data_IF_154883928845
#
_entry.id   IF_154883928845
#
_cell.length_a   1.000
_cell.length_b   1.000
_cell.length_c   1.000
_cell.angle_alpha   90.00
_cell.angle_beta   90.00
_cell.angle_gamma   90.00
#
_symmetry.space_group_name_H-M   'P 1'
#
loop_
_entity.id
_entity.type
_entity.pdbx_description
1 polymer ?
#
# COMPACT_ATOMS: atom_id res chain seq x y z
N UNK A 1 -12.25 18.62 1.09
CA UNK A 1 -11.68 19.58 2.19
C UNK A 1 -10.30 19.31 2.99
N UNK A 2 -10.48 17.90 4.09
CA UNK A 2 -10.02 18.06 4.57
C UNK A 2 -8.83 17.05 4.22
N UNK A 3 -8.96 15.89 4.02
CA UNK A 3 -7.83 15.50 3.11
C UNK A 3 -6.37 16.35 2.46
N UNK A 4 -7.28 16.92 1.52
CA UNK A 4 -6.17 18.13 0.99
C UNK A 4 -5.76 18.47 1.95
N UNK A 5 -5.96 19.37 2.82
CA UNK A 5 -5.65 19.86 3.93
C UNK A 5 -4.00 19.47 4.88
N UNK A 6 -4.46 17.74 4.81
CA UNK A 6 -3.44 16.84 5.30
C UNK A 6 -2.53 17.06 4.91
N UNK A 7 -2.85 16.49 3.45
CA UNK A 7 -1.19 16.24 2.52
C UNK A 7 -0.16 17.56 2.81
N UNK A 8 -1.06 18.58 2.50
CA UNK A 8 -0.18 19.99 2.42
C UNK A 8 0.13 20.31 3.77
N UNK A 9 -0.46 19.46 4.83
CA UNK A 9 0.33 20.06 6.14
C UNK A 9 1.81 18.88 6.50
N UNK A 10 1.82 17.93 5.60
CA UNK A 10 3.08 16.75 5.34
C UNK A 10 3.96 17.81 5.74
N UNK A 11 4.54 18.79 5.31
CA UNK A 11 5.18 19.73 5.36
C UNK A 11 5.69 20.08 6.58
N UNK A 12 4.93 20.46 7.03
CA UNK A 12 4.81 20.98 8.38
C UNK A 12 5.08 20.11 9.04
N UNK A 13 4.21 18.83 9.35
CA UNK A 13 4.52 17.43 10.37
C UNK A 13 6.00 17.29 10.23
N UNK A 14 6.50 17.36 9.12
CA UNK A 14 7.41 16.85 8.88
C UNK A 14 8.79 18.00 9.95
N UNK A 15 8.37 19.40 9.77
CA UNK A 15 8.95 20.08 9.81
C UNK A 15 9.25 20.24 11.35
N UNK A 16 8.11 20.25 11.96
CA UNK A 16 7.55 20.06 13.34
C UNK A 16 8.54 18.73 14.31
N UNK A 17 8.88 17.48 13.57
CA UNK A 17 9.36 16.46 14.01
C UNK A 17 10.82 16.76 13.86
N UNK A 18 11.28 17.85 12.98
CA UNK A 18 12.75 18.06 12.93
C UNK A 18 13.09 19.29 14.05
N UNK A 19 11.88 20.07 14.13
CA UNK A 19 12.49 21.09 14.99
C UNK A 19 11.66 20.96 16.61
N UNK A 20 11.54 20.14 17.04
CA UNK A 20 11.12 19.60 18.34
C UNK A 20 12.13 19.29 18.86
N UNK A 21 12.86 18.25 18.58
CA UNK A 21 14.35 17.27 18.89
C UNK A 21 15.10 18.47 19.16
N UNK A 22 14.85 19.45 18.70
CA UNK A 22 16.34 20.51 18.85
C UNK A 22 16.18 21.66 19.52
N UNK A 23 14.49 22.20 19.61
CA UNK A 23 13.96 23.00 20.92
C UNK A 23 14.61 22.41 22.31
N UNK A 24 14.12 20.71 22.24
CA UNK A 24 14.17 19.56 23.85
C UNK A 24 15.86 19.86 23.62
N UNK A 25 16.88 20.13 23.13
CA UNK A 25 18.12 20.24 23.06
C UNK A 25 18.51 21.57 23.91
N UNK A 26 17.87 22.87 23.12
CA UNK A 26 17.92 23.99 23.57
C UNK A 26 17.55 24.35 24.98
N UNK A 27 16.15 24.19 25.33
CA UNK A 27 15.79 23.67 26.74
C UNK A 27 16.40 23.12 27.81
N UNK A 28 17.38 21.87 27.80
CA UNK A 28 17.46 20.90 28.02
C UNK A 28 18.85 21.96 28.79
N UNK A 29 19.48 22.12 27.91
CA UNK A 29 20.95 23.12 27.86
C UNK A 29 20.52 24.35 28.74
N UNK A 30 19.71 25.18 28.48
CA UNK A 30 19.17 26.24 29.68
C UNK A 30 19.19 25.56 30.68
N UNK A 31 18.03 24.78 31.18
CA UNK A 31 17.76 24.64 32.63
C UNK A 31 18.64 24.07 33.19
N UNK A 32 19.93 23.07 31.96
CA UNK A 32 21.00 22.87 32.87
C UNK A 32 22.21 23.95 33.09
N UNK A 33 21.90 24.91 32.59
CA UNK A 33 22.72 26.65 33.29
C UNK A 33 22.07 26.89 34.24
N UNK A 34 20.67 26.34 34.26
CA UNK A 34 20.16 27.34 36.06
C UNK A 34 20.35 26.54 37.09
N UNK A 35 21.20 25.21 37.13
CA UNK A 35 21.19 24.66 38.49
C UNK A 35 20.45 23.51 38.31
N UNK A 36 19.51 22.99 37.40
CA UNK A 36 18.49 22.09 37.76
C UNK A 36 19.09 20.66 36.60
N UNK A 37 20.18 20.25 36.70
CA UNK A 37 21.04 19.44 35.93
C UNK A 37 20.39 18.19 35.47
N UNK A 38 19.42 17.30 36.47
CA UNK A 38 19.02 15.97 35.75
C UNK A 38 17.72 16.66 35.04
N UNK A 39 16.82 17.47 35.30
CA UNK A 39 15.58 17.74 34.19
C UNK A 39 16.21 18.68 33.05
N UNK A 40 17.25 18.92 33.18
CA UNK A 40 18.09 19.30 31.40
C UNK A 40 18.29 18.40 30.90
N UNK A 41 19.37 17.24 31.63
CA UNK A 41 19.33 15.97 31.02
C UNK A 41 19.26 15.52 30.38
N UNK A 42 17.72 15.00 30.96
CA UNK A 42 16.66 14.10 30.93
C UNK A 42 15.90 15.19 29.49
N UNK A 43 16.15 16.39 29.19
CA UNK A 43 15.46 17.07 27.93
C UNK A 43 15.86 16.80 26.70
N UNK A 44 17.49 16.64 27.06
CA UNK A 44 18.66 16.80 26.11
C UNK A 44 18.09 14.86 25.57
N UNK A 45 18.35 14.13 26.60
CA UNK A 45 18.03 12.85 26.32
C UNK A 45 17.17 12.58 25.47
N UNK A 46 16.05 12.98 25.74
CA UNK A 46 14.44 12.85 25.04
C UNK A 46 14.81 13.38 23.49
N UNK A 47 15.39 14.80 23.28
CA UNK A 47 15.84 15.37 22.42
C UNK A 47 16.59 14.74 21.13
N UNK A 48 17.65 14.25 21.74
CA UNK A 48 18.85 13.27 21.40
C UNK A 48 17.83 12.01 20.95
N UNK A 49 17.12 11.19 21.71
CA UNK A 49 16.67 9.91 21.20
C UNK A 49 15.09 10.28 19.72
N UNK A 50 14.43 11.28 19.71
CA UNK A 50 13.47 11.68 19.34
C UNK A 50 14.02 12.60 17.63
N UNK A 51 15.21 12.94 17.85
CA UNK A 51 16.46 13.65 16.72
C UNK A 51 16.25 12.05 15.66
N UNK A 52 16.91 11.31 16.47
CA UNK A 52 17.69 10.47 16.24
C UNK A 52 16.65 8.95 15.47
N UNK A 53 15.59 9.22 16.06
CA UNK A 53 14.64 8.38 15.49
C UNK A 53 13.57 9.53 14.40
N UNK A 54 13.83 10.50 14.21
CA UNK A 54 13.60 11.03 13.14
C UNK A 54 14.64 11.06 12.13
N UNK A 55 15.65 10.97 12.07
CA UNK A 55 16.84 10.99 11.08
C UNK A 55 16.69 9.63 10.86
N UNK A 56 16.70 8.57 11.38
CA UNK A 56 16.81 7.18 11.16
C UNK A 56 14.75 7.01 10.14
N UNK A 57 14.18 7.17 10.58
CA UNK A 57 12.60 7.03 9.51
C UNK A 57 12.49 7.90 8.71
N UNK A 58 13.46 8.67 8.37
CA UNK A 58 13.28 9.68 7.17
C UNK A 58 14.65 9.77 6.35
N UNK A 59 15.47 9.06 6.76
CA UNK A 59 16.92 8.90 5.73
C UNK A 59 16.57 7.27 5.61
N UNK A 60 16.59 6.73 6.58
CA UNK A 60 17.12 4.95 6.72
C UNK A 60 15.52 4.39 6.37
N UNK A 61 14.82 4.30 6.97
CA UNK A 61 13.74 3.37 7.63
C UNK A 61 12.57 3.70 6.32
N UNK A 62 12.22 4.71 5.85
CA UNK A 62 11.46 4.69 4.36
C UNK A 62 12.23 3.96 3.15
N UNK A 63 13.48 3.91 3.36
CA UNK A 63 14.28 3.28 1.91
C UNK A 63 13.91 1.73 2.24
N UNK A 64 13.58 1.11 3.69
CA UNK A 64 13.77 -0.57 3.60
C UNK A 64 12.84 -1.05 3.02
N UNK A 65 12.68 -2.15 2.80
CA UNK A 65 11.62 -2.95 2.71
C UNK A 65 11.80 -4.20 2.52
N UNK A 66 11.20 -5.44 2.75
CA UNK A 66 11.22 -6.62 3.35
C UNK A 66 9.86 -7.37 2.30
N UNK A 67 10.60 -8.26 1.97
CA UNK A 67 10.00 -9.64 0.62
C UNK A 67 9.62 -10.71 1.97
N UNK A 68 7.98 -10.76 1.89
CA UNK A 68 7.60 -11.18 2.96
C UNK A 68 6.62 -12.82 2.09
N UNK A 69 6.70 -13.66 3.30
CA UNK A 69 5.94 -15.21 1.96
C UNK A 69 4.86 -15.70 2.93
N UNK A 70 4.17 -15.78 2.20
CA UNK A 70 2.92 -16.18 2.88
C UNK A 70 1.87 -17.13 2.05
N UNK A 71 0.92 -18.56 2.79
CA UNK A 71 0.77 -18.91 2.13
C UNK A 71 -0.77 -19.05 1.95
N UNK A 72 -1.81 -19.26 1.23
CA UNK A 72 -3.22 -19.34 0.80
C UNK A 72 -3.76 -20.95 0.48
N UNK A 73 -4.06 -21.59 1.62
CA UNK A 73 -4.59 -22.56 1.06
C UNK A 73 -6.51 -22.54 1.16
N UNK A 74 -6.62 -23.18 0.19
CA UNK A 74 -8.44 -23.35 -0.32
C UNK A 74 -8.78 -24.57 -0.86
N UNK A 75 -9.78 -25.30 -0.13
CA UNK A 75 -10.27 -26.59 -1.23
C UNK A 75 -11.04 -26.14 -2.32
N UNK A 76 -11.41 -24.89 -2.89
CA UNK A 76 -11.62 -24.36 -3.72
C UNK A 76 -10.31 -23.99 -5.15
N UNK A 77 -9.42 -23.91 -4.61
CA UNK A 77 -8.75 -23.96 -5.58
C UNK A 77 -7.74 -24.98 -6.68
N UNK A 78 -8.33 -24.39 -7.98
CA UNK A 78 -8.29 -26.01 -8.94
C UNK A 78 -6.93 -26.14 -8.94
N UNK A 79 -6.33 -27.74 -8.73
CA UNK A 79 -5.49 -28.17 -8.53
C UNK A 79 -4.56 -28.16 -9.69
N UNK A 80 -4.68 -27.45 -10.83
CA UNK A 80 -2.86 -26.86 -11.66
C UNK A 80 -2.67 -25.07 -11.11
N UNK A 81 -3.28 -24.75 -10.35
CA UNK A 81 -2.73 -23.39 -9.28
C UNK A 81 -1.97 -24.14 -7.78
N UNK A 82 -1.94 -25.20 -7.83
CA UNK A 82 -1.00 -25.39 -6.48
C UNK A 82 0.23 -25.04 -6.69
N UNK A 83 0.78 -24.27 -5.69
CA UNK A 83 2.02 -23.53 -5.67
C UNK A 83 1.97 -22.14 -6.34
N UNK A 84 1.13 -21.42 -7.08
CA UNK A 84 0.64 -20.50 -8.27
C UNK A 84 1.53 -19.48 -7.41
N UNK A 85 2.11 -18.84 -7.75
CA UNK A 85 2.59 -16.98 -7.02
C UNK A 85 2.49 -16.23 -7.12
N UNK A 86 1.55 -15.20 -6.31
CA UNK A 86 1.44 -14.34 -6.78
C UNK A 86 2.40 -12.87 -5.79
N UNK A 87 3.02 -12.17 -6.52
CA UNK A 87 3.84 -11.24 -5.61
C UNK A 87 2.65 -9.89 -6.32
N UNK A 88 2.40 -9.77 -4.93
CA UNK A 88 1.95 -8.01 -4.00
C UNK A 88 2.64 -7.03 -3.93
N UNK A 89 2.66 -5.92 -4.57
CA UNK A 89 2.68 -4.59 -3.90
C UNK A 89 1.95 -3.59 -4.06
N UNK A 90 2.05 -2.36 -3.31
CA UNK A 90 1.24 -1.35 -2.93
C UNK A 90 1.59 -0.23 -2.31
N UNK A 91 0.92 0.62 -2.16
CA UNK A 91 0.78 2.11 -1.78
C UNK A 91 2.53 2.93 -2.04
N UNK A 92 2.78 3.01 -3.56
CA UNK A 92 3.68 2.83 -4.03
C UNK A 92 4.41 4.95 -4.02
N UNK A 93 3.38 5.71 -3.75
CA UNK A 93 3.78 6.90 -3.15
C UNK A 93 4.41 7.85 -3.86
N UNK A 94 4.86 7.09 -5.29
CA UNK A 94 6.32 7.77 -6.15
C UNK A 94 6.50 9.12 -5.80
N UNK A 95 5.85 9.96 -5.42
CA UNK A 95 6.10 11.56 -5.16
C UNK A 95 7.25 12.00 -4.25
N UNK A 96 7.10 10.61 -2.65
CA UNK A 96 8.16 10.56 -2.35
C UNK A 96 9.52 9.91 -2.29
N UNK A 97 9.92 9.69 -3.57
CA UNK A 97 11.16 8.82 -3.83
C UNK A 97 11.76 9.43 -5.54
N UNK A 98 11.38 10.79 -5.17
CA UNK A 98 11.92 11.51 -6.35
C UNK A 98 13.51 11.99 -6.10
N UNK A 99 14.19 12.34 -7.22
CA UNK A 99 15.61 12.25 -7.69
C UNK A 99 16.33 11.85 -6.70
N UNK A 100 17.32 11.28 -6.03
CA UNK A 100 18.65 10.34 -5.53
C UNK A 100 17.71 9.11 -5.01
N UNK A 101 15.99 9.15 -4.59
CA UNK A 101 15.71 7.95 -3.88
C UNK A 101 14.91 7.01 -5.00
N UNK A 102 14.65 7.66 -5.94
CA UNK A 102 14.58 6.90 -7.54
C UNK A 102 15.35 5.22 -7.42
N UNK A 103 15.95 4.84 -7.14
CA UNK A 103 17.02 4.17 -6.90
C UNK A 103 16.43 3.07 -5.84
N UNK A 104 15.07 2.90 -4.75
CA UNK A 104 14.65 2.18 -4.03
C UNK A 104 13.79 1.58 -5.04
N UNK A 105 13.20 2.76 -5.75
CA UNK A 105 12.40 1.79 -7.08
C UNK A 105 12.78 0.72 -7.54
N UNK A 106 14.02 0.84 -8.25
CA UNK A 106 14.68 -0.22 -9.12
C UNK A 106 14.95 -1.34 -8.27
N UNK A 107 15.29 -0.90 -6.66
CA UNK A 107 15.68 -2.45 -6.28
C UNK A 107 14.38 -2.78 -5.59
N UNK A 108 13.17 -2.23 -5.72
CA UNK A 108 11.75 -2.95 -5.89
C UNK A 108 11.62 -3.89 -6.75
N UNK A 109 11.65 -3.02 -8.05
CA UNK A 109 11.46 -4.42 -9.14
C UNK A 109 11.98 -5.25 -9.19
N UNK A 110 13.56 -5.02 -9.07
CA UNK A 110 14.35 -6.10 -8.99
C UNK A 110 14.09 -7.23 -8.09
N UNK A 111 13.67 -7.09 -7.14
CA UNK A 111 12.91 -7.67 -6.23
C UNK A 111 11.84 -8.79 -6.70
N UNK A 112 10.94 -7.98 -7.01
CA UNK A 112 10.04 -8.28 -7.34
C UNK A 112 10.15 -9.32 -8.18
N UNK A 113 10.83 -8.86 -9.74
CA UNK A 113 11.27 -10.06 -10.76
C UNK A 113 11.80 -11.13 -10.19
N UNK A 114 12.91 -10.85 -9.45
CA UNK A 114 13.60 -12.20 -8.48
C UNK A 114 13.11 -12.89 -7.80
N UNK A 115 11.47 -13.16 -7.64
CA UNK A 115 10.49 -13.76 -7.01
C UNK A 115 9.48 -14.80 -7.72
N UNK A 116 10.33 -14.16 -9.21
CA UNK A 116 9.86 -15.16 -10.39
C UNK A 116 8.37 -15.44 -10.37
N UNK A 117 7.51 -14.40 -10.08
CA UNK A 117 6.36 -14.62 -9.95
C UNK A 117 5.24 -15.03 -11.14
N UNK A 118 4.44 -15.75 -10.80
CA UNK A 118 3.37 -16.42 -11.81
C UNK A 118 2.51 -15.02 -12.27
N UNK A 119 2.29 -14.46 -11.11
CA UNK A 119 1.25 -12.81 -11.48
C UNK A 119 1.94 -12.12 -10.87
N UNK A 120 1.98 -10.50 -11.33
CA UNK A 120 2.35 -9.69 -10.01
C UNK A 120 0.98 -9.01 -9.67
N UNK A 121 0.80 -8.02 -8.47
CA UNK A 121 -0.94 -7.21 -8.27
C UNK A 121 -0.30 -5.89 -7.74
N UNK A 122 -0.75 -5.21 -7.81
CA UNK A 122 -0.50 -3.63 -7.56
C UNK A 122 -1.84 -3.41 -6.91
N UNK A 123 -1.73 -3.36 -5.66
CA UNK A 123 -3.42 -2.96 -4.87
C UNK A 123 -3.64 -1.43 -5.09
N UNK A 124 -3.04 -0.25 -5.22
CA UNK A 124 -3.55 1.38 -5.46
C UNK A 124 -2.49 1.94 -4.79
N UNK A 125 -2.99 3.26 -4.88
CA UNK A 125 -1.47 4.15 -4.08
C UNK A 125 -0.39 4.47 -5.10
N UNK A 126 -0.65 4.58 -6.69
CA UNK A 126 0.86 4.69 -7.28
C UNK A 126 1.53 5.86 -6.64
N UNK A 127 0.66 7.18 -6.79
CA UNK A 127 1.06 8.45 -6.70
C UNK A 127 0.93 9.29 -5.31
N UNK A 128 0.97 10.05 -5.16
CA UNK A 128 1.27 10.93 -3.46
C UNK A 128 -0.45 11.61 -3.83
N UNK A 129 -0.10 12.50 -5.45
CA UNK A 129 -1.15 13.99 -5.52
C UNK A 129 -1.35 13.81 -7.14
N UNK A 130 -0.28 13.66 -7.68
CA UNK A 130 -0.60 13.64 -9.25
C UNK A 130 -0.12 12.30 -10.02
N UNK A 131 -0.07 12.26 -10.98
CA UNK A 131 0.32 11.36 -12.16
C UNK A 131 1.70 11.64 -12.24
N UNK A 132 2.29 12.97 -12.65
CA UNK A 132 3.30 13.27 -13.29
C UNK A 132 4.39 12.81 -12.08
N UNK A 133 3.94 12.26 -11.75
CA UNK A 133 4.96 11.77 -9.90
C UNK A 133 5.47 10.27 -10.18
N UNK A 134 5.24 9.99 -11.25
CA UNK A 134 4.90 8.39 -11.79
C UNK A 134 6.24 8.67 -13.22
N UNK A 135 5.84 9.22 -13.80
CA UNK A 135 6.89 9.66 -15.08
C UNK A 135 8.43 9.39 -14.70
N UNK A 136 8.75 9.77 -14.08
CA UNK A 136 10.17 9.58 -13.43
C UNK A 136 10.77 8.30 -13.31
N UNK A 137 9.78 7.66 -12.64
CA UNK A 137 9.93 5.89 -12.17
C UNK A 137 9.18 4.72 -13.33
N UNK A 138 8.85 5.46 -14.28
CA UNK A 138 8.09 4.82 -15.85
C UNK A 138 9.27 3.24 -16.32
N UNK A 139 10.64 3.96 -16.51
CA UNK A 139 11.04 3.11 -16.73
C UNK A 139 11.64 1.80 -16.10
N UNK A 140 11.58 1.78 -14.77
CA UNK A 140 11.40 0.84 -13.72
C UNK A 140 10.57 0.10 -13.92
N UNK A 141 9.10 0.20 -13.54
CA UNK A 141 7.85 0.01 -13.57
C UNK A 141 7.44 -0.79 -14.30
N UNK A 142 8.09 -0.50 -15.83
CA UNK A 142 7.40 -1.18 -17.13
C UNK A 142 8.52 -2.28 -16.87
N UNK A 143 9.39 -2.91 -15.85
CA UNK A 143 9.86 -3.63 -16.52
C UNK A 143 9.81 -4.93 -15.17
N UNK A 144 8.58 -4.39 -14.96
CA UNK A 144 7.96 -5.84 -13.96
C UNK A 144 7.22 -6.76 -14.90
N UNK A 145 7.86 -7.97 -14.41
CA UNK A 145 7.70 -9.24 -15.62
C UNK A 145 6.84 -10.24 -14.54
N UNK A 146 5.87 -10.64 -14.75
CA UNK A 146 4.93 -12.31 -15.01
C UNK A 146 4.21 -12.87 -15.72
N UNK A 147 4.50 -14.02 -15.57
CA UNK A 147 4.20 -15.07 -16.38
C UNK A 147 2.72 -14.99 -16.93
N UNK A 148 1.34 -14.41 -16.13
CA UNK A 148 0.51 -14.37 -16.27
C UNK A 148 0.18 -12.89 -16.29
N UNK A 149 0.92 -11.63 -16.54
CA UNK A 149 0.97 -10.30 -16.29
C UNK A 149 0.90 -9.67 -15.13
N UNK A 150 0.66 -8.27 -15.10
CA UNK A 150 0.72 -7.42 -13.83
C UNK A 150 -0.77 -6.50 -14.10
N UNK A 151 -1.41 -7.33 -12.89
CA UNK A 151 -3.17 -6.98 -12.31
C UNK A 151 -2.87 -5.60 -11.58
N UNK A 152 -3.53 -4.40 -11.85
CA UNK A 152 -3.51 -3.36 -10.73
C UNK A 152 -5.22 -2.89 -10.63
N UNK A 153 -5.56 -2.19 -9.24
CA UNK A 153 -6.86 -1.06 -9.09
C UNK A 153 -6.29 -0.22 -8.57
N UNK A 154 -6.56 1.28 -8.39
CA UNK A 154 -7.12 2.10 -8.25
C UNK A 154 -6.45 2.69 -6.71
N UNK A 155 -5.95 3.08 -5.69
CA UNK A 155 -6.22 3.44 -4.32
C UNK A 155 -6.82 5.28 -4.14
N UNK A 156 -6.70 5.13 -3.22
CA UNK A 156 -7.61 6.46 -2.32
C UNK A 156 -7.18 8.04 -3.46
N UNK A 157 -5.85 7.91 -3.42
CA UNK A 157 -4.48 8.78 -4.06
C UNK A 157 -4.69 8.93 -5.69
N UNK A 158 -5.16 7.70 -6.36
CA UNK A 158 -5.33 7.94 -7.97
C UNK A 158 -6.14 8.79 -8.46
N UNK A 159 -7.62 8.78 -7.61
CA UNK A 159 -8.66 9.76 -8.17
C UNK A 159 -8.47 11.15 -8.10
N UNK A 160 -7.21 11.94 -7.76
CA UNK A 160 -7.12 13.27 -7.60
C UNK A 160 -7.75 13.92 -6.95
N UNK A 161 -8.58 13.44 -5.50
CA UNK A 161 -8.83 13.72 -4.14
C UNK A 161 -7.54 14.83 -3.68
N UNK A 162 -6.88 14.78 -3.80
CA UNK A 162 -5.35 15.75 -2.99
C UNK A 162 -5.12 16.87 -4.28
N UNK A 163 -5.16 16.82 -5.08
CA UNK A 163 -5.08 17.84 -5.49
C UNK A 163 -5.95 19.53 -4.68
N UNK A 164 -5.18 20.85 -4.58
CA UNK A 164 -5.52 21.98 -4.68
C UNK A 164 -6.43 22.44 -5.01
N UNK A 165 -6.66 22.06 -6.54
CA UNK A 165 -8.16 22.38 -7.59
C UNK A 165 -9.24 21.94 -7.40
N UNK A 166 -10.86 22.49 -7.17
CA UNK A 166 -11.75 22.10 -7.77
C UNK A 166 -12.35 21.69 -9.23
N UNK A 167 -10.99 22.50 -10.05
CA UNK A 167 -11.53 22.61 -11.88
C UNK A 167 -11.77 21.33 -12.52
N UNK A 168 -12.45 20.77 -12.29
CA UNK A 168 -12.99 20.00 -13.39
C UNK A 168 -12.63 19.46 -14.46
N UNK A 169 -11.84 19.91 -15.16
CA UNK A 169 -10.93 19.80 -16.18
C UNK A 169 -9.50 18.86 -15.85
N UNK A 170 -8.98 19.73 -14.99
CA UNK A 170 -7.65 19.61 -14.28
C UNK A 170 -7.99 18.45 -13.42
N UNK A 171 -9.21 17.92 -12.56
CA UNK A 171 -9.18 16.67 -11.70
C UNK A 171 -9.69 15.73 -12.82
N UNK A 172 -10.30 15.58 -13.76
CA UNK A 172 -10.72 14.97 -14.86
C UNK A 172 -9.35 14.14 -15.91
N UNK A 173 -8.13 15.47 -16.04
CA UNK A 173 -7.02 15.12 -16.06
C UNK A 173 -6.06 14.36 -15.71
N UNK A 174 -5.87 14.74 -14.69
CA UNK A 174 -5.43 13.87 -13.47
C UNK A 174 -5.77 12.32 -13.50
N UNK A 175 -7.04 12.54 -13.10
CA UNK A 175 -7.31 10.97 -12.71
C UNK A 175 -7.26 10.26 -14.54
N UNK A 176 -7.65 11.17 -15.83
CA UNK A 176 -7.13 10.28 -16.91
C UNK A 176 -5.61 10.02 -16.95
N UNK A 177 -4.94 11.07 -16.48
CA UNK A 177 -3.05 10.48 -16.43
C UNK A 177 -2.69 9.08 -15.21
N UNK A 178 -4.18 9.22 -14.33
CA UNK A 178 -3.46 8.21 -13.51
C UNK A 178 -4.03 6.84 -13.72
N UNK A 179 -4.94 6.69 -14.86
CA UNK A 179 -5.65 5.67 -15.40
C UNK A 179 -4.86 5.24 -16.86
N UNK A 180 -4.29 6.50 -17.54
CA UNK A 180 -3.73 6.09 -18.59
C UNK A 180 -2.03 5.29 -18.27
N UNK A 181 -1.55 6.01 -17.07
CA UNK A 181 -0.15 5.53 -16.26
C UNK A 181 -0.24 3.65 -16.84
N UNK A 182 -1.39 3.07 -15.71
CA UNK A 182 -1.32 1.63 -15.82
C UNK A 182 -0.87 0.90 -17.32
N UNK A 183 -1.63 1.54 -18.12
CA UNK A 183 -1.67 1.24 -19.35
C UNK A 183 -0.75 1.54 -20.03
N UNK A 184 0.20 2.39 -20.05
CA UNK A 184 1.45 2.47 -20.51
C UNK A 184 2.87 2.06 -19.67
N UNK A 185 2.56 1.13 -18.31
CA UNK A 185 3.38 0.43 -17.99
C UNK A 185 3.24 -0.95 -18.68
N UNK A 186 1.83 -1.19 -19.53
CA UNK A 186 1.56 -2.75 -19.52
C UNK A 186 0.87 -3.42 -18.50
N UNK A 187 0.51 -2.40 -17.30
CA UNK A 187 -0.38 -3.12 -16.60
C UNK A 187 -1.82 -3.31 -17.06
N UNK A 188 -2.63 -4.35 -16.60
CA UNK A 188 -3.69 -4.76 -16.92
C UNK A 188 -5.06 -3.68 -15.33
N UNK A 189 -5.37 -2.69 -15.63
CA UNK A 189 -6.17 -1.94 -14.52
C UNK A 189 -7.61 -2.45 -14.50
N UNK A 190 -7.88 -2.84 -13.49
CA UNK A 190 -9.44 -3.55 -12.92
C UNK A 190 -10.05 -2.40 -12.49
N UNK A 191 -11.01 -1.57 -12.90
CA UNK A 191 -12.06 -0.89 -12.39
C UNK A 191 -13.52 -1.54 -12.43
N UNK A 192 -14.02 -2.16 -11.36
CA UNK A 192 -14.97 -3.02 -11.48
C UNK A 192 -15.08 -3.80 -12.13
N UNK A 193 -13.90 -4.83 -12.12
CA UNK A 193 -13.94 -6.03 -13.78
C UNK A 193 -13.02 -7.10 -13.10
N UNK A 194 -13.08 -7.76 -14.03
CA UNK A 194 -12.52 -9.35 -14.07
C UNK A 194 -11.94 -9.52 -14.99
N UNK A 195 -10.60 -10.42 -14.84
CA UNK A 195 -9.87 -11.03 -16.01
C UNK A 195 -9.66 -12.63 -15.67
N UNK A 196 -9.64 -13.28 -16.30
CA UNK A 196 -9.50 -14.99 -15.80
C UNK A 196 -8.02 -15.52 -16.43
N UNK A 197 -7.85 -15.96 -15.67
CA UNK A 197 -6.06 -16.88 -16.11
C UNK A 197 -6.62 -18.21 -16.47
N UNK A 198 -5.98 -18.79 -16.98
CA UNK A 198 -6.09 -20.23 -17.63
C UNK A 198 -4.65 -20.84 -17.16
N UNK A 199 -4.71 -22.31 -17.14
CA UNK A 199 -3.87 -23.13 -16.84
C UNK A 199 -4.07 -24.32 -17.41
N UNK A 200 -4.12 -25.04 -18.16
CA UNK A 200 -4.66 -26.44 -19.06
C UNK A 200 -5.64 -26.15 -19.11
N UNK A 201 -6.50 -26.83 -18.35
CA UNK A 201 -8.36 -27.33 -18.38
C UNK A 201 -8.67 -25.89 -17.27
N UNK A 202 -8.04 -25.78 -16.12
CA UNK A 202 -8.99 -25.01 -15.43
C UNK A 202 -8.35 -23.58 -15.41
N UNK A 203 -9.35 -22.67 -14.49
CA UNK A 203 -8.98 -21.53 -14.52
C UNK A 203 -9.12 -20.60 -13.40
N UNK A 204 -8.49 -19.65 -12.45
CA UNK A 204 -9.19 -18.60 -11.49
C UNK A 204 -9.19 -17.49 -11.99
N UNK A 205 -9.77 -16.54 -11.54
CA UNK A 205 -10.29 -15.12 -11.47
C UNK A 205 -9.90 -14.58 -10.65
N UNK A 206 -9.13 -13.38 -11.34
CA UNK A 206 -8.70 -11.92 -10.89
C UNK A 206 -9.69 -10.86 -10.86
N UNK A 207 -10.40 -10.40 -9.95
CA UNK A 207 -11.43 -8.96 -9.88
C UNK A 207 -10.76 -8.49 -9.36
N UNK A 208 -10.59 -7.17 -10.10
CA UNK A 208 -10.39 -5.78 -9.15
C UNK A 208 -11.33 -4.25 -9.10
N UNK A 209 -12.01 -4.40 -7.92
CA UNK A 209 -12.95 -3.53 -7.35
C UNK A 209 -12.23 -1.48 -7.55
N UNK A 210 -12.89 -0.89 -7.48
CA UNK A 210 -12.61 0.42 -7.36
C UNK A 210 -12.48 0.98 -6.42
N UNK A 211 -11.58 2.13 -5.86
CA UNK A 211 -11.48 2.04 -4.21
C UNK A 211 -13.31 2.14 -3.38
N UNK A 212 -13.30 1.42 -2.31
CA UNK A 212 -14.67 1.53 -1.87
C UNK A 212 -14.29 2.00 -0.16
N UNK A 213 -13.40 3.20 0.06
CA UNK A 213 -13.17 3.42 0.78
C UNK A 213 -14.76 4.47 2.00
N UNK A 214 -14.14 4.12 3.27
CA UNK A 214 -15.00 4.54 4.67
C UNK A 214 -14.70 6.09 4.62
N UNK A 215 -15.97 6.91 4.78
CA UNK A 215 -16.11 7.54 5.64
C UNK A 215 -15.57 9.31 4.19
N UNK A 216 -14.17 9.51 4.14
CA UNK A 216 -13.97 10.71 3.48
C UNK A 216 -13.07 10.07 2.06
N UNK A 217 -12.85 8.81 2.27
CA UNK A 217 -12.15 8.24 0.93
C UNK A 217 -13.56 8.01 -0.44
N UNK A 218 -12.87 7.94 -1.46
CA UNK A 218 -13.82 7.27 -2.85
C UNK A 218 -14.52 5.83 -2.32
N UNK A 219 -15.78 6.35 -2.34
CA UNK A 219 -16.95 5.10 -2.50
C UNK A 219 -17.11 4.22 -3.66
N UNK A 220 -16.13 4.38 -4.37
CA UNK A 220 -16.46 4.07 -5.98
C UNK A 220 -16.99 2.31 -6.15
N UNK A 221 -16.18 1.39 -5.68
CA UNK A 221 -16.09 -0.23 -5.27
C UNK A 221 -17.57 -0.69 -5.13
N UNK A 222 -17.75 -1.38 -6.87
CA UNK A 222 -19.26 -2.49 -7.32
C UNK A 222 -18.59 -3.81 -6.85
N UNK A 223 -18.83 -4.60 -5.99
CA UNK A 223 -18.48 -5.47 -5.75
C UNK A 223 -19.54 -6.65 -6.92
N UNK A 224 -20.60 -5.89 -6.89
CA UNK A 224 -21.70 -6.55 -7.97
C UNK A 224 -21.21 -6.58 -9.80
N UNK A 225 -20.56 -5.61 -9.91
CA UNK A 225 -20.13 -5.23 -11.38
C UNK A 225 -19.69 -6.34 -11.25
N UNK A 226 -17.96 -5.79 -10.40
CA UNK A 226 -16.84 -6.67 -10.59
C UNK A 226 -16.72 -8.10 -10.94
N UNK A 227 -18.23 -8.84 -10.32
CA UNK A 227 -18.04 -10.16 -10.11
C UNK A 227 -19.04 -10.42 -11.18
N UNK A 228 -19.15 -9.63 -11.93
CA UNK A 228 -20.87 -9.52 -13.21
C UNK A 228 -20.30 -10.87 -14.18
N UNK A 229 -21.73 -11.88 -14.26
CA UNK A 229 -21.07 -13.31 -15.21
C UNK A 229 -20.18 -14.03 -14.11
N UNK A 230 -19.64 -14.24 -13.01
CA UNK A 230 -18.75 -15.69 -12.31
C UNK A 230 -19.77 -16.39 -11.88
N UNK A 231 -19.22 -17.55 -11.42
CA UNK A 231 -20.07 -18.57 -10.90
C UNK A 231 -19.34 -18.68 -9.94
N UNK A 232 -20.16 -19.21 -8.94
CA UNK A 232 -20.23 -19.61 -7.53
C UNK A 232 -19.10 -20.57 -6.76
N UNK A 233 -18.96 -21.33 -8.14
CA UNK A 233 -17.80 -22.32 -7.98
C UNK A 233 -15.93 -21.75 -8.21
N UNK A 234 -16.43 -20.36 -9.01
CA UNK A 234 -15.44 -20.15 -9.73
C UNK A 234 -13.79 -19.60 -8.39
N UNK A 235 -12.41 -19.69 -8.56
CA UNK A 235 -11.70 -19.66 -7.38
C UNK A 235 -11.40 -17.84 -7.84
N UNK A 236 -11.74 -17.04 -6.75
CA UNK A 236 -11.43 -15.59 -7.07
C UNK A 236 -10.97 -14.81 -6.12
N UNK A 237 -9.40 -14.32 -6.69
CA UNK A 237 -8.87 -12.95 -5.86
C UNK A 237 -8.95 -12.25 -6.32
N UNK A 238 -9.75 -11.39 -5.59
CA UNK A 238 -10.42 -9.96 -5.42
C UNK A 238 -9.05 -8.82 -5.03
N UNK A 239 -8.86 -7.92 -6.34
CA UNK A 239 -7.81 -6.88 -5.54
C UNK A 239 -9.04 -5.66 -5.47
N UNK A 240 -8.76 -5.05 -4.09
CA UNK A 240 -9.66 -3.63 -3.41
C UNK A 240 -8.25 -2.83 -2.37
N UNK A 241 -7.80 -1.71 -3.09
CA UNK A 241 -7.37 -1.05 -2.09
C UNK A 241 -7.43 -1.19 -0.62
N UNK A 242 -8.77 -0.54 -0.25
CA UNK A 242 -9.06 -0.09 1.34
C UNK A 242 -9.56 -1.54 1.90
N UNK A 243 -9.50 -1.77 2.62
CA UNK A 243 -8.99 -3.20 3.15
C UNK A 243 -10.72 -3.54 4.21
N UNK A 244 -11.45 -1.80 4.84
CA UNK A 244 -12.46 -1.88 5.21
C UNK A 244 -13.43 -2.52 4.18
N UNK A 245 -13.76 -2.25 3.14
CA UNK A 245 -14.57 -2.96 1.93
C UNK A 245 -14.84 -4.45 2.34
N UNK A 246 -13.01 -5.14 3.02
CA UNK A 246 -13.91 -6.61 3.11
C UNK A 246 -14.86 -6.78 3.63
N UNK A 247 -15.08 -6.63 4.78
CA UNK A 247 -15.92 -6.40 6.24
C UNK A 247 -17.29 -6.09 5.86
N UNK A 248 -17.33 -5.23 4.80
CA UNK A 248 -18.95 -4.18 4.71
C UNK A 248 -19.14 -5.06 3.51
N UNK A 249 -18.46 -5.29 2.80
CA UNK A 249 -18.77 -5.68 0.92
C UNK A 249 -18.43 -6.95 0.70
N UNK A 250 -17.07 -7.19 0.71
CA UNK A 250 -16.96 -8.71 -0.09
C UNK A 250 -17.06 -9.89 0.81
N UNK A 251 -17.24 -9.57 1.94
CA UNK A 251 -17.23 -11.01 3.00
C UNK A 251 -18.71 -11.24 3.34
N UNK A 252 -19.43 -10.29 3.51
CA UNK A 252 -20.89 -10.57 3.21
C UNK A 252 -21.82 -10.68 2.39
N UNK A 253 -21.52 -10.14 1.13
CA UNK A 253 -22.21 -10.55 -0.38
C UNK A 253 -21.46 -11.04 -1.49
N UNK A 254 -20.32 -11.26 -1.24
CA UNK A 254 -19.40 -12.27 -2.05
C UNK A 254 -18.77 -13.57 -2.04
N UNK A 255 -18.87 -14.53 -2.72
CA UNK A 255 -17.87 -15.89 -2.46
C UNK A 255 -16.22 -15.58 -2.51
N UNK A 256 -15.78 -14.45 -2.86
CA UNK A 256 -14.19 -14.18 -2.97
C UNK A 256 -13.84 -14.86 -2.32
N UNK A 257 -12.48 -15.90 -2.71
CA UNK A 257 -12.14 -16.76 -1.27
C UNK A 257 -10.31 -16.39 -1.01
N UNK A 258 -9.85 -14.58 -1.56
CA UNK A 258 -8.66 -14.23 -0.97
C UNK A 258 -9.14 -12.82 -1.73
N UNK A 259 -8.95 -11.68 -0.83
CA UNK A 259 -8.53 -10.63 -1.00
C UNK A 259 -7.16 -10.12 -0.91
N UNK A 260 -6.88 -8.90 -1.79
CA UNK A 260 -5.91 -8.16 -1.58
C UNK A 260 -6.06 -7.08 -1.31
N UNK A 261 -5.42 -6.45 -0.37
CA UNK A 261 -5.51 -4.80 -0.24
C UNK A 261 -4.05 -3.91 0.16
N UNK A 262 -3.84 -2.61 0.31
CA UNK A 262 -2.88 -2.33 0.94
C UNK A 262 -3.69 -0.91 2.25
N UNK A 263 -4.01 0.45 1.45
CA UNK A 263 -4.35 1.79 2.36
C UNK A 263 -3.59 2.13 3.67
N UNK A 264 -3.27 1.11 4.71
CA UNK A 264 -3.00 1.42 5.81
C UNK A 264 -1.80 1.67 6.31
N UNK A 265 -0.88 1.35 5.45
CA UNK A 265 0.65 1.71 5.62
C UNK A 265 1.07 0.76 6.76
N UNK A 266 0.28 -0.26 7.49
CA UNK A 266 0.84 -0.41 8.68
C UNK A 266 1.04 0.76 9.85
N UNK A 267 0.46 1.41 9.74
CA UNK A 267 0.69 2.85 10.32
C UNK A 267 2.15 3.63 9.75
N UNK A 268 2.98 3.07 9.13
CA UNK A 268 4.11 3.52 8.98
C UNK A 268 5.32 3.56 10.61
N UNK A 269 4.53 3.80 11.41
CA UNK A 269 5.64 3.30 12.67
C UNK A 269 5.09 2.50 14.17
N UNK A 270 5.90 1.77 14.19
CA UNK A 270 5.48 0.31 15.13
C UNK A 270 6.74 0.38 16.33
N UNK A 271 6.56 -0.05 17.28
CA UNK A 271 6.96 0.15 18.43
C UNK A 271 6.91 -1.19 18.94
N UNK A 272 7.71 -2.61 19.28
CA UNK A 272 7.72 -3.54 19.74
C UNK A 272 6.40 -4.27 19.52
N UNK A 273 6.31 -4.37 17.56
CA UNK A 273 5.30 -4.96 17.34
C UNK A 273 3.78 -4.61 17.05
N UNK A 274 3.63 -3.01 17.76
CA UNK A 274 2.55 -2.10 18.04
C UNK A 274 2.45 -1.00 17.41
N UNK A 275 0.95 -0.93 16.71
CA UNK A 275 1.12 0.46 15.90
C UNK A 275 0.25 1.12 15.83
N UNK A 276 -0.13 3.00 16.11
CA UNK A 276 -1.39 2.92 16.06
C UNK A 276 -2.43 3.03 15.09
N UNK A 277 -1.48 2.40 13.75
CA UNK A 277 -3.09 1.91 13.01
C UNK A 277 -4.05 0.47 13.31
N UNK A 278 -3.69 -0.19 13.79
CA UNK A 278 -4.17 -1.40 14.95
C UNK A 278 -5.90 -0.48 15.51
N UNK A 279 -5.38 0.46 15.89
CA UNK A 279 -6.83 1.48 16.48
C UNK A 279 -7.67 1.87 15.47
N UNK A 280 -7.48 2.14 14.55
CA UNK A 280 -7.90 2.78 13.56
C UNK A 280 -8.73 1.61 12.33
N UNK A 281 -7.79 0.30 12.45
CA UNK A 281 -8.17 -0.42 11.27
C UNK A 281 -8.36 -2.23 11.75
N UNK A 282 -9.18 -2.87 11.84
CA UNK A 282 -9.25 -4.02 12.62
C UNK A 282 -8.39 -4.63 11.16
N UNK A 283 -8.34 -4.50 10.04
CA UNK A 283 -7.32 -5.51 9.42
C UNK A 283 -6.23 -3.90 9.08
N UNK A 284 -5.07 -4.24 9.75
CA UNK A 284 -3.92 -3.06 10.00
C UNK A 284 -3.37 -3.57 9.06
N UNK A 285 -2.81 -4.92 8.80
CA UNK A 285 -1.69 -5.49 7.90
C UNK A 285 -1.40 -6.83 7.85
N UNK A 286 -1.02 -7.86 7.04
CA UNK A 286 -1.21 -9.20 7.06
C UNK A 286 -2.33 -9.33 6.81
N UNK A 287 -2.44 -11.03 7.41
CA UNK A 287 -3.27 -12.42 6.68
C UNK A 287 -4.08 -12.20 7.75
N UNK A 288 -5.47 -12.03 7.63
CA UNK A 288 -6.83 -11.89 8.57
C UNK A 288 -7.39 -13.43 7.69
N UNK A 289 -8.08 -14.28 8.47
CA UNK A 289 -9.21 -15.05 8.15
C UNK A 289 -10.53 -15.43 8.52
N UNK A 290 -11.62 -15.28 7.81
CA UNK A 290 -12.85 -15.55 8.00
C UNK A 290 -13.29 -16.94 6.89
N UNK A 291 -13.62 -18.15 8.07
CA UNK A 291 -13.53 -19.17 7.43
C UNK A 291 -12.63 -19.67 6.60
N UNK A 292 -13.16 -20.18 5.82
CA UNK A 292 -12.27 -20.51 4.32
C UNK A 292 -11.59 -19.35 3.54
N UNK A 293 -11.85 -18.63 3.82
CA UNK A 293 -11.91 -16.92 2.99
C UNK A 293 -10.66 -16.26 3.78
N UNK A 294 -9.53 -15.49 3.05
CA UNK A 294 -8.78 -14.45 3.61
C UNK A 294 -8.88 -13.31 3.29
N UNK A 295 -8.27 -12.05 3.93
CA UNK A 295 -7.52 -10.90 3.23
C UNK A 295 -6.17 -10.94 3.50
N UNK A 296 -5.13 -10.36 2.72
CA UNK A 296 -4.08 -10.12 2.91
C UNK A 296 -3.47 -7.90 2.90
N UNK A 297 -3.92 -8.07 3.82
CA UNK A 297 -3.64 -5.99 3.58
C UNK A 297 -1.82 -5.75 4.06
N UNK A 298 -1.34 -5.09 2.81
CA UNK A 298 0.35 -5.26 2.76
C UNK A 298 0.31 -3.95 3.24
N UNK A 299 1.66 -3.52 3.72
CA UNK A 299 2.33 -2.35 4.78
C UNK A 299 2.60 -1.20 3.38
N UNK A 300 2.69 -1.65 2.10
CA UNK A 300 2.93 -0.70 1.21
C UNK A 300 4.62 -0.18 0.90
N UNK A 301 4.79 0.15 0.23
CA UNK A 301 6.07 0.52 -0.43
C UNK A 301 6.61 1.50 0.69
N UNK A 302 5.87 2.98 0.08
CA UNK A 302 6.40 4.26 0.34
C UNK A 302 5.12 5.00 1.17
N UNK A 303 4.66 5.75 1.22
CA UNK A 303 3.70 6.51 1.63
C UNK A 303 3.80 8.17 1.40
N UNK A 304 2.52 9.04 2.01
CA UNK A 304 2.20 10.16 2.14
C UNK A 304 3.27 10.82 3.34
N UNK A 305 3.72 10.09 4.54
CA UNK A 305 4.14 10.61 5.40
C UNK A 305 5.76 10.53 5.08
N UNK A 306 6.73 11.35 5.20
CA UNK A 306 8.29 10.52 4.52
C UNK A 306 9.00 9.96 5.12
N UNK A 307 8.41 9.36 6.26
CA UNK A 307 9.27 8.80 7.56
C UNK A 307 8.70 6.93 7.37
N UNK A 308 9.65 6.11 7.88
CA UNK A 308 8.89 4.81 8.74
C UNK A 308 9.78 4.27 9.45
N UNK A 309 9.05 4.22 10.55
CA UNK A 309 10.14 3.46 11.90
C UNK A 309 9.40 2.08 12.29
N UNK A 310 10.14 1.14 12.46
CA UNK A 310 9.37 -0.27 12.51
C UNK A 310 8.79 -1.13 11.72
N UNK A 311 8.07 -0.03 10.75
CA UNK A 311 7.40 -0.71 9.43
C UNK A 311 7.95 -0.66 8.15
N UNK A 312 8.68 -1.66 8.02
CA UNK A 312 9.57 -1.35 6.55
C UNK A 312 8.65 -1.63 5.36
N UNK A 313 8.95 -1.16 4.45
CA UNK A 313 8.31 -1.33 3.15
C UNK A 313 8.25 -3.04 2.68
N UNK A 314 7.17 -3.13 2.04
CA UNK A 314 6.85 -4.87 1.74
C UNK A 314 6.68 -5.68 0.21
N UNK A 315 7.34 -6.25 0.24
CA UNK A 315 6.89 -7.24 -1.20
C UNK A 315 6.31 -8.27 -0.84
N UNK A 316 4.92 -8.90 -1.20
CA UNK A 316 4.47 -9.93 -0.48
C UNK A 316 4.63 -11.01 -1.07
N UNK A 317 4.91 -12.16 -1.43
CA UNK A 317 4.65 -13.13 -1.74
C UNK A 317 3.78 -14.15 -1.51
N UNK A 318 2.60 -14.70 -2.11
CA UNK A 318 1.52 -15.46 -1.85
C UNK A 318 1.17 -17.03 -2.44
N UNK A 319 1.95 -17.84 -1.95
CA UNK A 319 1.47 -19.20 -2.61
C UNK A 319 -0.03 -19.64 -2.42
N UNK A 320 -0.22 -20.08 -3.45
CA UNK A 320 -1.48 -20.59 -3.40
C UNK A 320 -1.25 -22.06 -3.13
N UNK A 321 -1.90 -22.80 -2.07
CA UNK A 321 -2.32 -23.96 -2.45
C UNK A 321 -3.58 -24.84 -2.09
N UNK A 322 -3.60 -26.15 -2.61
CA UNK A 322 -4.84 -26.63 -2.58
C UNK A 322 -4.93 -27.23 -1.33
N UNK A 323 -6.27 -27.26 -0.51
CA UNK A 323 -5.97 -27.81 0.59
C UNK A 323 -7.28 -29.43 0.17
N UNK A 324 -6.56 -29.90 0.81
CA UNK A 324 -7.62 -31.67 1.07
C UNK A 324 -8.87 -31.31 1.69
N UNK A 325 -9.68 -31.95 0.96
CA UNK A 325 -10.77 -31.99 1.26
C UNK A 325 -11.19 -33.00 2.52
#
# INVERSE_FOLDING_TARGET
MITRYIIHHIALLDAVCLLLPLLLLCIGWRVMRRRRKCWGACCIAVGCIAGSLYAYGRYFGSLQFEVRRVEFASADLPAAFDGYRIVQFSDAHLGSFAGSRQAYIRRVVDSINAQHPDMVVFTGDLQNISFEEIEPHKQWLSRIEAADGVFSVLGNHDYADYLLTDDPVEVNRQLGGSVGMHQELGWVLLRNSWRRVQRDSASIVIAGMENDGEGRFPGLGDHVKALYGLDREEFVVMLEHDPTSWQRRILPHTHVQLTLSGHTHGGQIALFGWSPAQLLYRQSCGMYYAGGRAIYVSKGLGGAIPWRIGVPGEIVVITLKTKKK
#
